data_IF_972724966302
#
_entry.id   IF_972724966302
#
_cell.length_a   1.000
_cell.length_b   1.000
_cell.length_c   1.000
_cell.angle_alpha   90.00
_cell.angle_beta   90.00
_cell.angle_gamma   90.00
#
_symmetry.space_group_name_H-M   'P 1'
#
loop_
_entity.id
_entity.type
_entity.pdbx_description
1 polymer ?
#
# COMPACT_ATOMS: atom_id res chain seq x y z
N UNK A 1 -8.49 -32.97 -36.24
CA UNK A 1 -8.24 -32.04 -35.19
C UNK A 1 -9.28 -30.55 -35.01
N UNK A 2 -10.48 -30.14 -34.80
CA UNK A 2 -11.10 -29.11 -34.99
C UNK A 2 -10.43 -28.04 -33.60
N UNK A 3 -9.89 -27.14 -34.08
CA UNK A 3 -9.45 -26.02 -33.19
C UNK A 3 -10.50 -25.36 -32.84
N UNK A 4 -10.57 -25.74 -31.11
CA UNK A 4 -11.45 -24.89 -30.84
C UNK A 4 -11.02 -23.32 -30.17
N UNK A 5 -11.34 -22.28 -31.15
CA UNK A 5 -11.46 -20.64 -30.94
C UNK A 5 -12.17 -20.35 -30.18
N UNK A 6 -11.54 -20.44 -28.97
CA UNK A 6 -11.71 -20.13 -27.46
C UNK A 6 -11.08 -18.73 -27.45
N UNK A 7 -11.76 -17.55 -27.63
CA UNK A 7 -11.92 -15.80 -27.44
C UNK A 7 -11.40 -16.11 -25.88
N UNK A 8 -9.76 -17.11 -25.48
CA UNK A 8 -9.17 -16.67 -24.27
C UNK A 8 -9.54 -15.20 -23.77
N UNK A 9 -10.48 -14.50 -23.04
CA UNK A 9 -10.37 -13.08 -23.04
C UNK A 9 -9.77 -12.64 -21.62
N UNK A 10 -9.18 -13.95 -20.89
CA UNK A 10 -8.01 -13.85 -20.07
C UNK A 10 -7.11 -13.08 -20.45
N UNK A 11 -6.76 -11.87 -19.88
CA UNK A 11 -5.38 -11.06 -20.07
C UNK A 11 -4.10 -11.28 -19.24
N UNK A 12 -4.61 -12.59 -18.35
CA UNK A 12 -3.60 -12.67 -17.31
C UNK A 12 -3.60 -11.87 -16.12
N UNK A 13 -4.78 -10.91 -15.91
CA UNK A 13 -4.39 -10.49 -14.43
C UNK A 13 -5.28 -10.46 -13.52
N UNK A 14 -5.87 -11.59 -13.36
CA UNK A 14 -6.94 -12.99 -12.53
C UNK A 14 -5.58 -14.08 -12.09
N UNK A 15 -4.46 -14.12 -12.60
CA UNK A 15 -3.41 -15.36 -12.85
C UNK A 15 -2.71 -14.76 -12.26
N UNK A 16 -2.22 -15.53 -11.00
CA UNK A 16 -0.86 -15.44 -10.11
C UNK A 16 0.46 -16.59 -10.43
N UNK A 17 0.97 -15.93 -11.05
CA UNK A 17 2.68 -17.31 -11.19
C UNK A 17 3.23 -16.91 -9.85
N UNK A 18 3.88 -18.01 -9.73
CA UNK A 18 5.04 -18.53 -8.49
C UNK A 18 6.10 -19.30 -8.98
N UNK A 19 7.42 -18.46 -9.09
CA UNK A 19 8.34 -19.47 -9.27
C UNK A 19 9.06 -19.53 -8.49
N UNK A 20 9.80 -20.90 -8.66
CA UNK A 20 11.02 -21.41 -7.74
C UNK A 20 10.15 -22.33 -6.59
N UNK A 21 9.17 -22.42 -6.66
CA UNK A 21 8.51 -23.03 -5.76
C UNK A 21 8.75 -24.49 -5.50
N UNK A 22 9.04 -25.23 -4.34
CA UNK A 22 9.38 -26.86 -3.94
C UNK A 22 8.05 -27.01 -4.35
N UNK A 23 8.07 -28.81 -4.40
CA UNK A 23 7.00 -29.93 -4.20
C UNK A 23 6.04 -29.36 -2.71
N UNK A 24 7.19 -29.61 -2.25
CA UNK A 24 5.95 -29.67 -0.49
C UNK A 24 5.63 -28.32 -0.59
N UNK A 25 5.69 -26.97 -0.81
CA UNK A 25 5.20 -25.53 -0.48
C UNK A 25 4.29 -25.76 -1.51
N UNK A 26 4.33 -26.53 -2.92
CA UNK A 26 3.26 -26.42 -3.59
C UNK A 26 2.30 -27.11 -3.25
N UNK A 27 1.84 -28.20 -2.63
CA UNK A 27 0.98 -29.03 -1.62
C UNK A 27 0.44 -28.55 -0.48
N UNK A 28 1.33 -27.67 -0.02
CA UNK A 28 1.01 -26.46 1.14
C UNK A 28 0.14 -25.60 0.56
N UNK A 29 0.47 -24.76 -0.83
CA UNK A 29 -0.22 -23.79 -1.20
C UNK A 29 -1.71 -24.19 -1.75
N UNK A 30 -1.58 -25.37 -1.86
CA UNK A 30 -3.10 -26.15 -2.85
C UNK A 30 -3.40 -26.43 -1.27
N UNK A 31 -3.61 -26.61 -0.16
CA UNK A 31 -3.84 -26.84 0.71
C UNK A 31 -4.75 -24.50 1.74
N UNK A 32 -3.55 -24.01 1.61
CA UNK A 32 -4.24 -22.83 1.99
C UNK A 32 -5.01 -22.15 0.34
N UNK A 33 -4.87 -22.85 -0.65
CA UNK A 33 -5.82 -22.11 -1.67
C UNK A 33 -7.29 -22.60 -1.82
N UNK A 34 -7.71 -24.01 -0.24
CA UNK A 34 -9.15 -24.31 -0.39
C UNK A 34 -9.90 -23.14 0.66
N UNK A 35 -8.92 -22.32 1.91
CA UNK A 35 -9.49 -21.65 2.56
C UNK A 35 -9.32 -20.22 1.22
N UNK A 36 -8.31 -19.96 0.90
CA UNK A 36 -8.56 -18.42 -0.37
C UNK A 36 -9.85 -18.58 -0.66
N UNK A 37 -10.11 -19.65 -1.63
CA UNK A 37 -11.20 -19.98 -2.80
C UNK A 37 -11.01 -18.83 -4.06
N UNK A 38 -12.44 -19.63 -4.54
CA UNK A 38 -12.95 -18.81 -5.99
C UNK A 38 -11.25 -19.33 -6.94
N UNK A 39 -10.94 -20.26 -6.71
CA UNK A 39 -9.76 -20.69 -7.70
C UNK A 39 -10.41 -21.57 -8.96
N UNK A 40 -10.17 -21.12 -9.84
CA UNK A 40 -10.47 -21.90 -11.38
C UNK A 40 -9.95 -22.67 -11.84
N UNK A 41 -8.26 -22.56 -12.15
CA UNK A 41 -7.59 -23.44 -11.91
C UNK A 41 -6.16 -23.58 -11.18
N UNK A 42 -5.51 -24.18 -11.17
CA UNK A 42 -4.46 -24.60 -10.33
C UNK A 42 -3.64 -25.62 -11.39
N UNK A 43 -2.47 -24.88 -11.97
CA UNK A 43 -1.63 -25.74 -12.63
C UNK A 43 -0.21 -25.47 -12.12
N UNK A 44 -0.18 -26.79 -11.38
CA UNK A 44 1.83 -27.00 -10.81
C UNK A 44 2.64 -27.16 -12.15
N UNK A 45 3.45 -26.92 -12.22
CA UNK A 45 4.40 -27.17 -12.99
C UNK A 45 6.14 -27.66 -12.53
N UNK A 46 6.89 -27.93 -13.26
CA UNK A 46 8.09 -28.01 -12.29
C UNK A 46 8.91 -26.52 -12.10
N UNK A 47 8.97 -26.52 -11.11
CA UNK A 47 9.65 -25.63 -9.88
C UNK A 47 8.48 -23.99 -10.34
N UNK A 48 7.60 -24.33 -11.15
CA UNK A 48 6.46 -23.25 -10.74
C UNK A 48 5.29 -23.40 -10.81
N UNK A 49 3.76 -22.56 -10.19
CA UNK A 49 2.45 -22.78 -10.78
C UNK A 49 1.73 -21.59 -10.24
N UNK A 50 1.07 -21.89 -11.39
CA UNK A 50 -0.11 -20.89 -12.11
C UNK A 50 -1.30 -21.61 -11.23
N UNK A 51 -1.73 -19.88 -10.78
CA UNK A 51 -2.98 -20.25 -10.04
C UNK A 51 -4.36 -18.83 -10.99
N UNK A 52 -5.30 -19.77 -11.15
CA UNK A 52 -5.87 -18.32 -12.10
C UNK A 52 -7.17 -18.76 -11.01
N UNK A 53 -7.99 -17.27 -10.70
CA UNK A 53 -9.07 -17.23 -10.11
C UNK A 53 -10.56 -16.45 -11.13
N UNK A 54 -11.35 -16.45 -10.27
CA UNK A 54 -12.08 -15.81 -11.05
C UNK A 54 -12.87 -14.82 -11.01
N UNK A 55 -12.26 -13.91 -10.59
CA UNK A 55 -12.15 -12.41 -10.85
C UNK A 55 -10.38 -12.00 -10.30
N UNK A 56 -9.97 -10.65 -10.67
CA UNK A 56 -9.24 -10.07 -10.73
C UNK A 56 -9.30 -9.64 -8.98
N UNK A 57 -10.13 -9.28 -8.02
CA UNK A 57 -10.34 -9.10 -6.38
C UNK A 57 -10.22 -10.54 -6.44
N UNK A 58 -10.34 -11.57 -6.92
CA UNK A 58 -10.21 -13.38 -6.36
C UNK A 58 -8.31 -13.39 -5.76
N UNK A 59 -8.44 -13.00 -6.98
CA UNK A 59 -6.79 -12.87 -7.12
C UNK A 59 -6.18 -12.47 -5.96
N UNK A 60 -6.45 -10.94 -5.58
CA UNK A 60 -5.72 -9.89 -4.67
C UNK A 60 -5.50 -10.76 -3.20
N UNK A 61 -6.85 -11.55 -2.63
CA UNK A 61 -6.44 -12.62 -1.36
C UNK A 61 -5.43 -13.58 -1.74
N UNK A 62 -5.28 -13.52 -2.63
CA UNK A 62 -3.43 -14.87 -2.63
C UNK A 62 -2.21 -14.28 -1.90
N UNK A 63 -2.23 -12.91 -2.84
CA UNK A 63 -1.08 -11.74 -2.72
C UNK A 63 -1.15 -11.21 -1.36
N UNK A 64 -2.17 -10.90 -0.60
CA UNK A 64 -2.26 -10.80 0.85
C UNK A 64 -2.26 -11.44 1.12
N UNK A 65 -2.31 -12.73 1.67
CA UNK A 65 -2.18 -14.14 2.22
C UNK A 65 -0.89 -14.05 2.09
N UNK A 66 0.15 -13.73 0.98
CA UNK A 66 1.47 -13.84 1.19
C UNK A 66 2.24 -12.56 2.59
N UNK A 67 1.57 -11.57 1.94
CA UNK A 67 1.76 -10.19 2.96
C UNK A 67 2.14 -10.77 4.20
N UNK A 68 1.03 -11.27 5.07
CA UNK A 68 0.46 -11.40 6.00
C UNK A 68 1.10 -13.05 6.89
N UNK A 69 2.04 -13.21 5.75
CA UNK A 69 2.94 -14.44 6.55
C UNK A 69 4.09 -13.94 7.27
N UNK A 70 4.46 -14.54 8.82
CA UNK A 70 5.47 -14.64 9.33
C UNK A 70 6.95 -14.56 9.07
N UNK A 71 7.03 -15.22 7.74
CA UNK A 71 8.37 -15.66 7.34
C UNK A 71 8.40 -15.48 5.44
N UNK A 72 8.83 -14.70 5.01
CA UNK A 72 9.13 -14.92 3.83
C UNK A 72 9.34 -16.37 3.06
N UNK A 73 9.26 -16.23 1.54
CA UNK A 73 9.43 -17.47 1.10
C UNK A 73 10.26 -17.49 0.09
N UNK A 74 10.86 -18.79 -0.34
CA UNK A 74 11.74 -18.45 -1.00
C UNK A 74 11.68 -18.28 -2.53
N UNK A 75 10.78 -18.98 -2.78
CA UNK A 75 9.98 -18.37 -4.13
C UNK A 75 9.31 -17.63 -4.55
N UNK A 76 9.42 -16.89 -5.67
CA UNK A 76 8.79 -15.47 -6.30
C UNK A 76 7.62 -15.25 -6.43
N UNK A 77 6.07 -14.51 -5.89
CA UNK A 77 4.77 -14.58 -6.06
C UNK A 77 4.29 -13.39 -6.80
N UNK A 78 3.91 -13.35 -8.27
CA UNK A 78 3.51 -11.95 -8.79
C UNK A 78 2.82 -12.25 -9.70
N UNK A 79 2.04 -11.35 -10.46
CA UNK A 79 0.91 -11.34 -11.14
C UNK A 79 1.31 -11.68 -12.66
N UNK A 80 0.57 -12.59 -13.33
CA UNK A 80 1.06 -12.95 -14.87
C UNK A 80 1.09 -11.44 -15.58
N UNK A 81 -0.07 -10.46 -15.18
CA UNK A 81 0.23 -9.37 -16.11
C UNK A 81 -0.54 -8.15 -14.40
N UNK A 82 -0.21 -7.16 -14.89
CA UNK A 82 -0.12 -5.47 -14.46
C UNK A 82 -1.86 -5.52 -14.23
N UNK A 83 -2.45 -5.26 -13.46
CA UNK A 83 -3.46 -4.88 -13.11
C UNK A 83 -3.33 -3.39 -13.55
N UNK A 84 -4.81 -3.03 -14.31
CA UNK A 84 -5.15 -1.86 -14.88
C UNK A 84 -5.86 -1.18 -15.17
N UNK A 85 -7.05 -0.57 -14.03
CA UNK A 85 -8.15 -0.44 -14.21
C UNK A 85 -8.57 0.70 -14.79
N UNK A 86 -9.59 0.71 -15.57
CA UNK A 86 -10.41 2.27 -16.48
C UNK A 86 -11.58 2.34 -15.48
N UNK A 87 -11.72 1.56 -13.74
CA UNK A 87 -13.27 2.04 -13.33
C UNK A 87 -12.27 2.46 -11.40
N UNK A 88 -13.35 2.71 -10.72
CA UNK A 88 -13.38 3.18 -9.46
C UNK A 88 -13.16 1.22 -8.76
N UNK A 89 -11.64 1.66 -8.07
CA UNK A 89 -11.72 0.82 -6.95
C UNK A 89 -12.35 0.19 -5.77
N UNK A 90 -12.80 -0.81 -6.15
CA UNK A 90 -14.02 -1.52 -5.13
C UNK A 90 -12.86 -2.30 -3.84
N UNK A 91 -13.91 -2.45 -2.94
CA UNK A 91 -13.39 -2.84 -1.69
C UNK A 91 -12.81 -4.22 -1.69
N UNK A 92 -11.86 -4.83 -0.60
CA UNK A 92 -11.80 -6.06 -0.79
C UNK A 92 -12.85 -7.35 -0.53
N UNK A 93 -12.74 -8.04 -2.01
CA UNK A 93 -13.94 -9.39 -1.23
C UNK A 93 -12.87 -10.38 -0.12
N UNK A 94 -14.40 -10.69 -0.10
CA UNK A 94 -13.82 -11.26 1.27
C UNK A 94 -12.61 -11.93 1.85
N UNK A 95 -12.40 -10.56 2.60
CA UNK A 95 -11.09 -10.40 2.91
C UNK A 95 -10.54 -10.92 3.70
N UNK A 96 -11.86 -11.78 4.87
CA UNK A 96 -11.23 -12.57 5.89
C UNK A 96 -10.64 -14.08 5.23
N UNK A 97 -10.97 -14.48 4.32
CA UNK A 97 -9.79 -15.41 3.41
C UNK A 97 -8.89 -15.36 3.08
N UNK A 98 -8.29 -13.87 2.99
CA UNK A 98 -7.09 -13.79 2.76
C UNK A 98 -6.05 -13.76 3.98
N UNK A 99 -6.26 -14.04 5.31
CA UNK A 99 -5.84 -14.29 6.52
C UNK A 99 -5.28 -15.83 6.57
N UNK A 100 -3.93 -15.86 7.19
CA UNK A 100 -3.35 -17.04 7.17
C UNK A 100 -3.79 -18.09 8.31
N UNK A 101 -3.10 -19.20 8.62
CA UNK A 101 -3.59 -19.45 9.84
C UNK A 101 -2.87 -18.79 11.13
N UNK A 102 -2.97 -19.10 12.22
CA UNK A 102 -2.71 -18.12 13.19
C UNK A 102 -0.96 -18.55 14.00
N UNK A 103 -1.07 -19.61 13.22
CA UNK A 103 0.57 -20.47 13.40
C UNK A 103 1.35 -19.48 12.68
N UNK A 104 1.10 -19.57 11.42
CA UNK A 104 1.51 -18.92 10.08
C UNK A 104 1.42 -16.95 9.73
N UNK A 105 1.27 -16.88 10.25
CA UNK A 105 0.18 -15.23 10.43
C UNK A 105 0.87 -14.07 11.47
N UNK A 106 1.78 -13.12 10.38
CA UNK A 106 2.13 -12.07 11.25
C UNK A 106 1.20 -11.78 12.82
N UNK A 107 2.17 -11.26 14.04
CA UNK A 107 0.92 -11.01 15.32
C UNK A 107 -0.24 -10.03 14.76
N UNK A 108 -0.04 -8.98 14.22
CA UNK A 108 -0.72 -7.98 13.60
C UNK A 108 -1.74 -8.39 12.06
N UNK A 109 -1.57 -9.70 11.94
CA UNK A 109 -2.27 -9.84 11.02
C UNK A 109 -3.73 -9.38 11.01
N UNK A 110 -4.46 -8.69 10.37
CA UNK A 110 -6.21 -8.71 10.58
C UNK A 110 -6.66 -8.29 8.87
N UNK A 111 -8.00 -8.43 8.75
CA UNK A 111 -8.30 -7.62 7.86
C UNK A 111 -8.16 -5.92 7.84
N UNK A 112 -8.43 -5.53 6.71
CA UNK A 112 -8.34 -4.05 6.90
C UNK A 112 -9.50 -3.18 7.32
N UNK A 113 -9.60 -2.68 8.23
CA UNK A 113 -10.64 -1.50 8.35
C UNK A 113 -11.02 -0.61 7.78
N UNK A 114 -12.32 -0.57 6.49
CA UNK A 114 -12.84 -0.39 5.62
C UNK A 114 -14.07 0.67 6.67
N UNK A 115 -13.84 1.94 6.92
CA UNK A 115 -14.47 2.52 7.41
C UNK A 115 -15.80 3.47 6.13
N UNK A 116 -15.98 2.32 5.05
CA UNK A 116 -15.99 3.20 3.72
C UNK A 116 -14.92 2.75 2.61
N UNK A 117 -15.44 2.57 1.35
CA UNK A 117 -15.17 2.88 0.23
C UNK A 117 -15.09 4.22 -0.31
N UNK A 118 -13.89 5.38 -0.52
CA UNK A 118 -13.54 6.35 -1.23
C UNK A 118 -14.06 5.73 -2.49
N UNK A 119 -14.92 5.69 -2.76
CA UNK A 119 -16.24 5.90 -4.07
C UNK A 119 -15.24 6.57 -5.36
N UNK A 120 -14.55 8.01 -4.68
CA UNK A 120 -14.00 8.44 -5.70
C UNK A 120 -12.45 8.41 -5.43
N UNK A 121 -11.97 7.23 -5.42
CA UNK A 121 -10.58 6.58 -5.13
C UNK A 121 -10.05 6.74 -6.77
N UNK A 122 -8.52 6.51 -6.94
CA UNK A 122 -7.72 6.39 -7.61
C UNK A 122 -8.14 5.50 -8.42
N UNK A 123 -7.89 5.20 -9.89
CA UNK A 123 -7.55 3.79 -10.66
C UNK A 123 -6.72 2.61 -10.15
N UNK A 124 -7.42 1.06 -9.39
CA UNK A 124 -5.87 0.28 -9.19
C UNK A 124 -4.86 0.07 -10.68
N UNK A 125 -3.57 0.04 -10.14
CA UNK A 125 -3.41 -1.21 -8.41
C UNK A 125 -2.76 -0.01 -7.70
N UNK A 126 -3.02 -0.57 -6.61
CA UNK A 126 -2.71 -0.49 -5.22
C UNK A 126 -1.65 -1.54 -5.25
N UNK A 127 -1.04 -1.53 -4.02
CA UNK A 127 0.30 -2.50 -3.74
C UNK A 127 0.03 -2.77 -2.49
N UNK A 128 0.65 -3.79 -1.79
CA UNK A 128 0.94 -4.28 -0.57
C UNK A 128 2.13 -5.04 -0.18
N UNK A 129 2.89 -4.75 0.66
CA UNK A 129 4.25 -4.86 1.01
C UNK A 129 4.46 -6.66 1.42
N UNK A 130 5.71 -7.29 1.15
CA UNK A 130 5.61 -8.57 1.38
C UNK A 130 7.04 -8.83 1.91
N UNK A 131 7.24 -9.72 2.26
CA UNK A 131 8.58 -10.70 2.73
C UNK A 131 8.75 -11.49 1.69
N UNK A 132 7.99 -11.99 0.85
CA UNK A 132 8.08 -12.44 -0.33
C UNK A 132 8.66 -11.99 -1.47
N UNK A 133 9.51 -12.27 -2.04
CA UNK A 133 10.07 -11.77 -3.54
C UNK A 133 8.82 -11.39 -4.34
N UNK A 134 8.21 -10.48 -5.19
CA UNK A 134 9.51 -9.41 -5.49
C UNK A 134 9.29 -8.27 -4.38
N UNK A 135 8.85 -8.83 -2.86
CA UNK A 135 8.68 -7.66 -1.87
C UNK A 135 7.62 -6.76 -1.84
N UNK A 136 6.62 -6.74 -2.90
CA UNK A 136 4.88 -5.95 -3.17
C UNK A 136 4.76 -7.07 -4.29
N UNK A 137 3.33 -6.58 -4.10
CA UNK A 137 2.35 -7.28 -4.60
C UNK A 137 1.15 -6.40 -5.74
N UNK A 138 0.54 -6.24 -6.60
CA UNK A 138 -0.41 -5.06 -6.77
C UNK A 138 -1.80 -5.74 -6.59
N UNK A 139 -2.62 -4.94 -6.01
CA UNK A 139 -3.76 -5.74 -5.66
C UNK A 139 -4.95 -4.55 -6.78
N UNK A 140 -5.94 -5.13 -7.21
CA UNK A 140 -6.91 -4.57 -7.55
C UNK A 140 -8.01 -3.53 -6.10
N UNK A 141 -8.14 -3.56 -5.28
CA UNK A 141 -8.69 -3.73 -3.77
C UNK A 141 -7.57 -2.64 -3.34
N UNK A 142 -7.90 -1.76 -2.21
CA UNK A 142 -7.28 -1.42 -1.39
C UNK A 142 -7.43 -1.97 -0.10
N UNK A 143 -6.39 -2.72 0.19
CA UNK A 143 -5.32 -3.33 1.01
C UNK A 143 -5.00 -2.71 2.36
N UNK A 144 -5.23 -1.73 2.75
CA UNK A 144 -4.97 -1.22 3.75
C UNK A 144 -5.49 -0.51 4.85
N UNK A 145 -5.90 0.35 5.80
CA UNK A 145 -6.64 1.07 6.73
C UNK A 145 -7.06 2.00 6.16
N UNK A 146 -8.14 2.54 5.97
CA UNK A 146 -9.16 3.38 5.64
C UNK A 146 -9.52 4.42 6.99
N UNK A 147 -9.06 5.74 7.15
CA UNK A 147 -9.82 6.30 8.21
C UNK A 147 -10.53 6.58 8.25
N UNK A 148 -11.84 7.13 9.22
CA UNK A 148 -13.31 7.99 9.07
C UNK A 148 -12.71 8.82 8.35
N UNK A 149 -13.82 9.40 7.44
CA UNK A 149 -13.32 10.72 6.38
C UNK A 149 -15.02 11.24 5.97
N UNK A 150 -14.92 12.69 5.71
CA UNK A 150 -15.42 13.33 4.92
C UNK A 150 -15.08 13.79 3.58
N UNK A 151 -16.08 13.15 2.78
CA UNK A 151 -15.16 13.93 1.19
C UNK A 151 -15.61 15.41 1.06
N UNK A 152 -14.76 16.76 0.70
CA UNK A 152 -15.22 17.27 0.46
C UNK A 152 -15.67 18.04 -0.96
N UNK A 153 -16.76 18.56 -1.01
CA UNK A 153 -17.40 18.76 -2.14
C UNK A 153 -17.69 19.95 -2.71
N UNK A 154 -18.55 20.45 -1.06
CA UNK A 154 -19.42 21.81 -1.03
C UNK A 154 -18.61 22.41 0.55
N UNK A 155 -19.13 23.31 0.51
CA UNK A 155 -18.98 23.73 2.22
C UNK A 155 -19.98 23.26 3.52
N UNK A 156 -20.84 22.67 2.77
CA UNK A 156 -21.59 21.87 3.51
C UNK A 156 -21.17 20.54 4.04
N UNK A 157 -20.40 20.18 3.23
CA UNK A 157 -19.04 18.68 4.03
C UNK A 157 -18.08 19.20 4.86
N UNK A 158 -18.01 20.37 4.77
CA UNK A 158 -17.17 20.97 6.09
C UNK A 158 -17.43 21.59 7.38
N UNK A 159 -18.57 21.92 7.04
CA UNK A 159 -19.50 22.17 8.51
C UNK A 159 -19.99 21.28 9.15
N UNK A 160 -20.48 19.72 8.18
CA UNK A 160 -20.87 18.52 8.80
C UNK A 160 -19.55 17.89 9.47
N UNK A 161 -18.13 18.14 8.98
CA UNK A 161 -17.04 17.17 9.68
C UNK A 161 -16.52 18.06 10.65
N UNK A 162 -16.98 19.40 10.66
CA UNK A 162 -15.94 20.56 11.52
C UNK A 162 -16.12 19.72 13.33
N UNK A 163 -17.05 19.52 14.07
CA UNK A 163 -16.95 18.91 15.38
C UNK A 163 -15.95 17.93 15.75
N UNK A 164 -15.91 17.07 14.49
CA UNK A 164 -14.87 16.04 14.74
C UNK A 164 -13.33 16.03 13.87
N UNK A 165 -13.19 17.12 12.83
CA UNK A 165 -12.24 16.98 11.78
C UNK A 165 -11.49 18.25 12.71
N UNK A 166 -12.15 19.04 13.34
CA UNK A 166 -11.15 20.25 14.27
C UNK A 166 -9.81 19.91 15.05
N UNK A 167 -10.40 18.61 15.77
CA UNK A 167 -8.93 17.65 16.65
C UNK A 167 -8.28 17.55 16.10
N UNK A 168 -8.03 17.40 14.81
CA UNK A 168 -7.09 16.74 13.89
C UNK A 168 -6.62 17.30 12.79
N UNK A 169 -7.60 18.58 12.24
CA UNK A 169 -6.99 18.99 11.34
C UNK A 169 -5.77 18.60 10.41
N UNK A 170 -6.37 17.16 9.73
CA UNK A 170 -5.42 16.72 9.06
C UNK A 170 -6.81 16.32 7.42
N UNK A 171 -6.09 16.42 6.85
CA UNK A 171 -6.22 16.28 5.38
C UNK A 171 -5.96 14.72 4.62
N UNK A 172 -6.59 13.96 3.97
CA UNK A 172 -6.38 12.85 2.88
C UNK A 172 -6.88 13.58 1.58
N UNK A 173 -5.43 13.30 0.81
CA UNK A 173 -5.69 13.34 -0.68
C UNK A 173 -5.73 11.95 -1.25
N UNK A 174 -6.57 12.49 -2.26
CA UNK A 174 -6.51 11.25 -3.40
C UNK A 174 -6.79 11.50 -4.77
N UNK A 175 -6.50 10.39 -6.05
CA UNK A 175 -7.18 11.07 -7.08
C UNK A 175 -5.52 11.22 -7.62
N UNK A 176 -4.04 10.70 -7.12
CA UNK A 176 -2.91 10.98 -7.29
C UNK A 176 -3.04 9.88 -8.52
N UNK A 177 -1.93 10.00 -9.57
CA UNK A 177 -1.83 8.78 -11.51
C UNK A 177 -1.23 7.71 -10.45
N UNK A 178 -0.95 6.82 -11.27
CA UNK A 178 -0.18 5.55 -11.05
C UNK A 178 1.33 5.73 -10.72
N UNK A 179 1.59 6.82 -11.22
CA UNK A 179 3.40 7.10 -11.04
C UNK A 179 3.10 7.62 -9.22
N UNK A 180 4.52 7.61 -8.67
CA UNK A 180 4.98 7.68 -7.53
C UNK A 180 4.53 9.45 -7.59
N UNK A 181 4.14 10.36 -7.23
CA UNK A 181 4.60 11.74 -7.03
C UNK A 181 5.63 12.22 -5.50
N UNK A 182 6.24 12.84 -6.29
CA UNK A 182 7.58 12.91 -5.51
C UNK A 182 6.10 14.23 -4.28
N UNK A 183 7.16 13.96 -3.03
CA UNK A 183 6.62 14.75 -1.98
C UNK A 183 7.10 16.18 -2.06
N UNK A 184 7.69 16.37 -2.39
CA UNK A 184 8.06 17.55 -2.92
C UNK A 184 7.43 18.81 -3.45
N UNK A 185 6.42 17.90 -4.44
CA UNK A 185 5.28 17.95 -5.38
C UNK A 185 4.27 18.39 -4.64
N UNK A 186 3.70 17.48 -4.02
CA UNK A 186 2.61 17.46 -2.73
C UNK A 186 2.80 18.95 -1.74
N UNK A 187 3.79 18.80 -1.15
CA UNK A 187 4.46 19.93 -0.31
C UNK A 187 4.02 21.10 -0.75
N UNK A 188 4.33 20.97 -1.81
CA UNK A 188 4.29 22.79 -2.58
C UNK A 188 3.05 22.79 -2.86
N UNK A 189 1.97 21.97 -3.07
CA UNK A 189 0.41 22.58 -2.89
C UNK A 189 0.45 22.94 -1.74
N UNK A 190 0.87 23.25 -0.66
CA UNK A 190 0.44 23.96 0.69
C UNK A 190 1.00 24.25 1.28
N UNK A 191 2.72 24.62 0.65
CA UNK A 191 3.53 25.45 0.80
C UNK A 191 2.94 26.52 1.76
N UNK A 192 2.23 27.71 1.19
CA UNK A 192 1.13 28.93 1.50
C UNK A 192 0.60 28.52 2.98
N UNK A 193 0.43 27.35 3.25
CA UNK A 193 -0.10 27.34 4.77
C UNK A 193 0.29 26.40 6.05
N UNK A 194 1.95 26.32 5.74
CA UNK A 194 2.95 26.26 6.79
C UNK A 194 3.73 26.97 6.73
N UNK A 195 4.39 27.08 8.58
CA UNK A 195 5.39 27.84 8.50
C UNK A 195 6.40 27.13 8.32
N UNK A 196 7.36 27.32 7.52
CA UNK A 196 8.98 26.63 7.03
C UNK A 196 9.25 25.62 8.06
N UNK A 197 9.63 24.47 7.33
CA UNK A 197 10.45 23.33 7.96
C UNK A 197 9.60 22.05 8.54
N UNK A 198 8.58 21.79 7.53
CA UNK A 198 7.93 20.74 8.47
C UNK A 198 7.87 19.59 7.43
N UNK A 199 9.15 18.58 7.32
CA UNK A 199 8.91 18.00 6.25
C UNK A 199 8.50 15.98 6.72
N UNK A 200 7.29 16.59 7.85
CA UNK A 200 6.51 15.19 8.28
C UNK A 200 4.99 15.84 8.38
N UNK A 201 4.87 17.46 8.15
CA UNK A 201 3.55 17.59 7.69
C UNK A 201 2.74 16.91 6.76
N UNK A 202 3.36 16.51 6.13
CA UNK A 202 3.28 15.98 4.47
C UNK A 202 3.75 14.27 4.06
N UNK A 203 2.72 13.29 4.49
CA UNK A 203 3.28 11.54 3.90
C UNK A 203 2.71 11.11 3.03
N UNK A 204 3.27 11.00 2.30
CA UNK A 204 2.86 10.43 1.04
C UNK A 204 2.64 8.45 1.00
N UNK A 205 1.96 7.90 1.15
CA UNK A 205 2.06 6.69 1.01
C UNK A 205 1.56 6.44 -0.71
N UNK A 206 2.71 6.36 -1.03
CA UNK A 206 2.97 5.83 -2.98
C UNK A 206 2.35 4.25 -3.33
N UNK A 207 2.68 3.25 -2.12
CA UNK A 207 2.00 2.20 -2.55
C UNK A 207 -0.13 2.46 -2.19
N UNK A 208 -0.44 3.14 -1.97
CA UNK A 208 -1.81 3.30 -1.48
C UNK A 208 -2.49 4.31 -2.12
N UNK A 209 -1.64 5.69 -2.89
CA UNK A 209 -1.89 6.24 -3.88
C UNK A 209 -2.91 7.66 -2.80
N UNK A 210 -2.74 7.74 -1.99
CA UNK A 210 -2.68 8.57 -0.72
C UNK A 210 -1.82 9.56 -0.22
N UNK A 211 -2.36 10.24 -0.27
CA UNK A 211 -1.41 11.53 0.39
C UNK A 211 -2.23 12.16 2.12
N UNK A 212 -1.16 11.64 3.24
CA UNK A 212 -2.07 13.22 4.85
C UNK A 212 -0.67 13.94 4.83
N UNK A 213 -2.01 15.40 4.84
CA UNK A 213 -1.53 16.54 5.29
C UNK A 213 -1.87 17.23 6.57
N UNK A 214 -0.62 17.31 7.55
CA UNK A 214 -1.31 17.68 9.35
C UNK A 214 -0.86 18.92 9.22
N UNK A 215 -1.92 19.62 9.25
CA UNK A 215 -1.89 21.36 9.48
C UNK A 215 -1.66 21.39 10.66
N UNK A 216 -0.95 22.75 11.31
CA UNK A 216 -1.07 22.62 12.65
C UNK A 216 -1.99 23.11 13.36
N UNK A 217 -3.27 23.70 12.93
CA UNK A 217 -4.26 24.04 13.56
C UNK A 217 -5.12 24.06 12.43
N UNK A 218 -6.71 24.10 13.01
CA UNK A 218 -7.75 24.14 12.35
C UNK A 218 -7.95 25.21 11.11
N UNK A 219 -7.81 26.11 11.99
CA UNK A 219 -7.75 27.96 10.96
C UNK A 219 -6.71 27.77 9.89
N UNK A 220 -5.59 26.99 9.91
CA UNK A 220 -4.86 27.00 8.52
C UNK A 220 -5.40 25.80 7.53
N UNK A 221 -5.77 24.69 8.29
CA UNK A 221 -6.79 23.59 7.77
C UNK A 221 -8.11 24.37 6.90
N UNK A 222 -8.75 24.62 7.23
CA UNK A 222 -10.09 25.36 7.33
C UNK A 222 -9.66 26.46 6.29
N UNK A 223 -8.71 27.34 5.92
CA UNK A 223 -8.14 28.48 4.89
C UNK A 223 -7.77 27.67 3.79
N UNK A 224 -7.57 26.20 3.68
CA UNK A 224 -6.80 25.59 2.80
C UNK A 224 -7.75 24.77 2.03
N UNK A 225 -8.83 24.20 2.83
CA UNK A 225 -10.20 23.97 2.34
C UNK A 225 -11.09 24.78 1.12
N UNK A 226 -11.29 25.80 1.96
CA UNK A 226 -12.34 27.13 1.55
C UNK A 226 -11.50 27.77 0.10
N UNK A 227 -10.09 27.53 -0.26
CA UNK A 227 -8.94 27.79 -1.14
C UNK A 227 -9.52 27.06 -2.07
N UNK A 228 -9.01 25.51 -1.87
CA UNK A 228 -9.53 24.30 -2.73
C UNK A 228 -10.94 24.07 -3.34
N UNK A 229 -12.33 24.64 -2.48
CA UNK A 229 -13.89 24.39 -3.04
C UNK A 229 -13.61 26.06 -4.09
N UNK A 230 -13.12 26.99 -3.67
CA UNK A 230 -12.72 28.00 -4.81
C UNK A 230 -12.36 28.12 -6.06
N UNK A 231 -10.90 27.11 -5.90
CA UNK A 231 -9.72 27.17 -6.80
C UNK A 231 -9.48 26.27 -7.23
N UNK A 232 -9.86 24.98 -7.72
CA UNK A 232 -9.92 23.47 -7.29
C UNK A 232 -8.38 23.42 -7.67
N UNK A 233 -7.39 23.04 -7.17
CA UNK A 233 -6.21 23.17 -7.39
C UNK A 233 -6.15 21.63 -8.48
N UNK A 234 -6.24 22.27 -9.71
CA UNK A 234 -5.92 21.54 -11.29
C UNK A 234 -4.57 21.47 -11.05
N UNK A 235 -3.48 19.70 -10.71
CA UNK A 235 -2.33 19.66 -10.71
C UNK A 235 -1.65 19.66 -12.45
N UNK A 236 -2.61 19.69 -13.22
CA UNK A 236 -2.09 19.61 -14.45
C UNK A 236 -3.62 18.86 -15.33
N UNK A 237 -3.47 18.84 -16.66
CA UNK A 237 -4.55 18.51 -17.44
C UNK A 237 -5.16 16.93 -17.21
N UNK A 238 -4.33 16.33 -16.30
CA UNK A 238 -3.92 14.30 -16.44
C UNK A 238 -4.98 13.94 -15.54
N UNK A 239 -5.39 14.73 -13.98
CA UNK A 239 -5.69 14.13 -12.87
C UNK A 239 -6.40 15.18 -12.31
N UNK A 240 -7.49 14.99 -11.34
CA UNK A 240 -8.57 15.70 -10.37
C UNK A 240 -8.00 14.95 -8.85
N UNK A 241 -7.49 15.89 -7.96
CA UNK A 241 -7.29 15.78 -6.59
C UNK A 241 -8.07 16.03 -5.82
N UNK A 242 -8.21 15.01 -5.10
CA UNK A 242 -10.29 14.71 -3.90
C UNK A 242 -9.10 15.10 -2.72
N UNK A 243 -10.03 15.94 -2.27
CA UNK A 243 -9.81 16.20 -0.95
C UNK A 243 -10.83 15.43 0.20
N UNK A 244 -10.24 15.03 1.49
CA UNK A 244 -11.05 14.11 2.33
C UNK A 244 -10.77 14.98 3.59
N UNK A 245 -11.57 15.29 4.73
CA UNK A 245 -11.25 15.98 6.35
C UNK A 245 -11.06 14.49 6.45
N UNK A 246 -9.97 14.11 7.63
CA UNK A 246 -9.84 12.79 8.26
C UNK A 246 -10.51 13.42 9.97
N UNK A 247 -11.22 12.37 10.24
CA UNK A 247 -12.35 12.20 11.33
C UNK A 247 -11.87 11.55 12.47
N UNK A 248 -10.51 10.62 12.16
CA UNK A 248 -9.86 10.43 13.63
C UNK A 248 -8.61 10.85 13.71
N UNK A 249 -8.07 10.09 14.60
CA UNK A 249 -6.38 10.27 15.02
C UNK A 249 -5.28 9.79 13.98
N UNK A 250 -4.90 10.58 13.68
CA UNK A 250 -3.76 9.53 12.20
C UNK A 250 -2.45 10.48 12.56
N UNK A 251 -2.41 11.07 13.48
CA UNK A 251 -0.81 11.82 14.49
C UNK A 251 0.49 10.65 13.38
N UNK A 252 1.43 11.10 12.88
CA UNK A 252 2.42 10.16 12.66
C UNK A 252 3.44 10.05 13.66
N UNK A 253 3.62 11.22 14.48
CA UNK A 253 4.26 11.11 15.73
C UNK A 253 5.41 12.13 15.42
N UNK A 254 6.43 12.28 16.42
CA UNK A 254 7.30 13.33 16.62
C UNK A 254 8.95 12.70 16.55
N UNK A 255 9.11 11.32 16.02
CA UNK A 255 10.21 10.66 15.84
C UNK A 255 9.99 9.75 14.76
N UNK A 256 11.01 9.63 13.88
CA UNK A 256 11.22 8.68 12.84
C UNK A 256 10.84 7.20 12.99
N UNK A 257 11.27 6.92 14.47
CA UNK A 257 10.64 5.34 14.78
C UNK A 257 8.74 5.51 14.78
N UNK A 258 8.30 6.61 15.42
CA UNK A 258 7.05 6.59 15.88
C UNK A 258 6.01 6.82 14.46
N UNK A 259 7.14 7.34 13.54
CA UNK A 259 6.50 7.42 12.03
C UNK A 259 6.22 6.28 11.50
N UNK A 260 7.42 5.62 11.47
CA UNK A 260 7.31 4.63 10.67
C UNK A 260 6.03 3.29 11.50
N UNK A 261 6.08 3.05 12.23
CA UNK A 261 5.08 2.59 12.98
C UNK A 261 3.50 2.83 12.76
N UNK A 262 3.78 4.25 13.31
CA UNK A 262 2.01 4.62 12.82
C UNK A 262 1.70 4.48 11.65
N UNK A 263 2.70 4.79 10.23
CA UNK A 263 2.54 4.70 8.72
C UNK A 263 2.55 3.16 8.58
N UNK A 264 3.30 2.12 8.52
CA UNK A 264 2.94 0.96 8.41
C UNK A 264 1.89 0.25 8.87
N UNK A 265 1.41 0.69 10.21
CA UNK A 265 0.15 0.20 10.71
C UNK A 265 -1.35 0.61 9.96
N UNK A 266 -1.13 2.08 9.71
CA UNK A 266 -2.18 2.15 8.76
C UNK A 266 -2.05 1.83 7.27
N UNK A 267 -0.67 1.53 6.71
CA UNK A 267 -0.88 0.55 5.48
C UNK A 267 -0.77 -0.89 6.23
N UNK A 268 -1.84 -1.48 6.88
CA UNK A 268 -2.40 -2.57 7.25
C UNK A 268 -1.05 -3.77 7.33
N UNK A 269 0.29 -3.18 7.28
CA UNK A 269 1.61 -3.99 7.56
C UNK A 269 2.13 -4.38 8.50
N UNK A 270 2.90 -5.32 8.77
CA UNK A 270 3.28 -5.65 10.31
C UNK A 270 4.47 -4.65 10.90
N UNK A 271 4.15 -4.73 11.93
CA UNK A 271 5.10 -3.77 12.97
C UNK A 271 5.75 -4.24 13.66
N UNK A 272 6.97 -4.95 13.96
CA UNK A 272 7.95 -5.40 15.16
C UNK A 272 7.87 -4.57 16.10
N UNK A 273 7.46 -4.98 17.38
CA UNK A 273 8.07 -4.27 19.16
C UNK A 273 9.00 -4.42 19.44
N UNK A 274 10.45 -4.45 18.84
CA UNK A 274 11.97 -5.00 19.34
C UNK A 274 12.37 -3.44 20.01
N UNK A 275 13.18 -3.52 21.32
CA UNK A 275 14.17 -2.58 21.51
C UNK A 275 14.98 -2.16 20.37
N UNK A 276 15.42 -0.82 20.30
CA UNK A 276 16.40 -0.86 19.20
C UNK A 276 15.48 -0.43 17.71
N UNK A 277 14.21 0.08 17.23
CA UNK A 277 14.26 0.06 16.35
C UNK A 277 14.93 1.15 15.42
N UNK A 278 15.50 2.16 15.53
CA UNK A 278 16.09 2.86 15.26
C UNK A 278 17.63 2.40 14.70
N UNK A 279 17.84 1.96 15.57
CA UNK A 279 19.31 1.53 15.12
C UNK A 279 19.22 0.00 14.10
N UNK A 280 18.60 -0.02 13.50
CA UNK A 280 18.22 -1.23 12.48
C UNK A 280 17.22 -0.82 10.93
N UNK A 281 16.44 1.03 11.29
CA UNK A 281 15.84 1.87 9.96
C UNK A 281 17.45 1.79 9.48
N UNK A 282 16.88 1.85 7.88
CA UNK A 282 17.76 2.32 6.87
C UNK A 282 16.97 3.23 6.05
N UNK A 283 16.82 4.41 5.93
CA UNK A 283 16.68 5.32 4.92
C UNK A 283 17.00 5.30 3.30
N UNK A 284 16.77 4.89 2.67
CA UNK A 284 17.13 5.30 1.02
C UNK A 284 16.40 5.76 0.28
N UNK A 285 17.11 7.22 0.19
CA UNK A 285 16.06 8.43 -0.67
C UNK A 285 16.70 8.14 -2.09
N UNK A 286 15.67 8.74 -3.00
CA UNK A 286 15.66 8.92 -4.56
C UNK A 286 15.19 10.04 -4.96
N UNK A 287 16.04 10.40 -5.91
CA UNK A 287 16.12 11.24 -6.77
C UNK A 287 14.72 11.52 -7.58
N UNK A 288 14.43 10.27 -8.15
CA UNK A 288 13.20 10.11 -9.06
C UNK A 288 13.12 8.36 -8.74
N UNK A 289 12.00 8.12 -8.57
CA UNK A 289 11.69 6.91 -7.92
C UNK A 289 10.58 6.18 -9.22
N UNK A 290 10.50 4.86 -8.99
CA UNK A 290 9.65 3.85 -9.39
C UNK A 290 9.41 2.67 -9.09
N UNK A 291 8.41 2.03 -8.73
CA UNK A 291 8.31 1.12 -8.17
C UNK A 291 9.05 -0.27 -8.75
N UNK A 292 9.60 0.01 -10.00
CA UNK A 292 10.93 -0.78 -10.43
C UNK A 292 12.29 -0.57 -9.43
N UNK A 293 12.19 0.29 -9.10
CA UNK A 293 13.47 0.94 -8.95
C UNK A 293 13.54 0.25 -7.40
N UNK A 294 12.61 0.72 -6.69
CA UNK A 294 12.43 0.33 -5.06
C UNK A 294 12.31 -1.43 -5.15
N UNK A 295 11.88 -1.95 -6.35
CA UNK A 295 11.72 -3.92 -6.00
C UNK A 295 13.72 -3.76 -6.10
N UNK A 296 14.33 -3.28 -7.10
CA UNK A 296 15.46 -3.61 -7.34
C UNK A 296 16.27 -3.24 -6.49
N UNK A 297 16.41 -2.20 -5.61
CA UNK A 297 16.34 -1.63 -3.97
C UNK A 297 16.73 -2.64 -3.12
N UNK A 298 14.72 -3.53 -3.11
CA UNK A 298 14.96 -3.90 -2.14
C UNK A 298 15.54 -5.34 -2.60
N UNK A 299 15.44 -5.67 -3.59
CA UNK A 299 15.96 -7.08 -3.66
C UNK A 299 17.67 -7.10 -3.21
N UNK A 300 18.28 -5.89 -4.09
CA UNK A 300 19.70 -5.58 -3.60
C UNK A 300 20.04 -6.15 -2.04
N UNK A 301 19.43 -5.14 -1.16
CA UNK A 301 19.57 -5.60 0.02
C UNK A 301 18.97 -6.86 0.52
N UNK A 302 18.19 -7.45 0.12
CA UNK A 302 18.05 -8.57 0.54
C UNK A 302 19.21 -9.57 0.09
N UNK A 303 19.88 -9.60 -1.12
CA UNK A 303 21.32 -10.64 -1.02
C UNK A 303 21.88 -10.14 -0.84
N UNK A 304 22.40 -9.16 0.48
CA UNK A 304 23.41 -8.16 1.86
C UNK A 304 23.11 -9.10 2.59
N UNK A 305 21.73 -8.78 3.34
CA UNK A 305 21.33 -9.05 4.60
C UNK A 305 19.79 -9.45 4.76
N UNK A 306 19.03 -10.08 5.58
CA UNK A 306 17.91 -10.33 5.84
C UNK A 306 17.15 -8.75 6.46
N UNK A 307 15.90 -8.55 5.74
CA UNK A 307 15.01 -7.42 6.35
C UNK A 307 13.33 -8.05 6.46
N UNK A 308 13.05 -7.15 7.92
CA UNK A 308 11.67 -7.87 7.99
C UNK A 308 10.74 -7.28 7.54
N UNK A 309 10.44 -5.58 7.67
CA UNK A 309 9.72 -5.09 6.51
C UNK A 309 10.21 -3.79 5.73
N UNK A 310 9.56 -3.00 5.38
CA UNK A 310 9.55 -1.67 4.39
C UNK A 310 8.29 -0.39 4.55
N UNK A 311 8.67 0.21 4.51
CA UNK A 311 7.92 1.43 4.00
C UNK A 311 8.33 2.34 3.21
N UNK A 312 7.41 2.90 2.04
CA UNK A 312 7.60 3.14 0.89
C UNK A 312 6.66 4.30 0.68
N UNK A 313 7.74 5.31 0.91
CA UNK A 313 6.86 6.92 1.01
C UNK A 313 6.91 7.61 -0.49
N UNK A 314 7.30 8.97 -0.85
CA UNK A 314 7.39 9.14 -1.89
C UNK A 314 8.79 9.01 -2.35
N UNK A 315 9.71 9.84 -1.72
CA UNK A 315 11.19 9.85 -1.95
C UNK A 315 11.73 9.26 -0.82
N UNK A 316 11.12 8.27 -0.30
CA UNK A 316 12.15 7.59 0.44
C UNK A 316 11.69 6.10 1.10
N UNK A 317 12.33 5.32 0.81
CA UNK A 317 12.01 3.77 1.14
C UNK A 317 12.82 4.06 2.76
N UNK A 318 12.37 3.33 3.94
CA UNK A 318 12.46 3.25 5.65
C UNK A 318 12.21 1.11 5.12
N UNK A 319 13.95 1.08 5.21
CA UNK A 319 13.92 -0.43 5.16
C UNK A 319 14.48 -1.21 7.19
N UNK A 320 13.33 -1.78 7.32
CA UNK A 320 13.87 -2.41 8.74
C UNK A 320 14.27 -3.90 8.76
N UNK A 321 16.28 -3.83 9.09
CA UNK A 321 16.86 -4.86 9.34
C UNK A 321 16.74 -5.65 10.02
N UNK A 322 17.23 -6.96 9.69
CA UNK A 322 16.89 -8.04 11.16
C UNK A 322 17.59 -7.60 12.32
N UNK A 323 18.62 -6.88 12.00
CA UNK A 323 19.42 -5.85 13.26
C UNK A 323 20.83 -5.63 12.66
N UNK A 324 21.31 -4.64 14.04
CA UNK A 324 22.31 -3.40 13.33
C UNK A 324 23.11 -4.11 12.62
N UNK A 325 24.21 -5.14 13.19
CA UNK A 325 24.97 -5.48 11.87
C UNK A 325 24.76 -6.06 10.72
N UNK A 326 23.17 -6.42 10.54
CA UNK A 326 23.21 -6.43 8.88
C UNK A 326 22.78 -4.42 8.58
N UNK A 327 22.37 -3.49 9.24
CA UNK A 327 22.64 -2.09 8.66
C UNK A 327 24.04 -1.86 7.98
N UNK A 328 25.12 -2.24 8.58
CA UNK A 328 26.68 -2.09 8.82
C UNK A 328 26.71 -2.87 7.05
N UNK A 329 26.57 -3.48 7.14
CA UNK A 329 26.33 -4.78 5.39
C UNK A 329 26.22 -3.55 4.46
N UNK A 330 24.99 -3.37 5.01
CA UNK A 330 24.31 -2.35 3.62
C UNK A 330 24.55 -1.01 3.48
N UNK A 331 25.22 -1.09 4.46
CA UNK A 331 25.54 0.82 3.96
C UNK A 331 27.29 1.31 3.74
N UNK A 332 27.98 -0.41 3.70
CA UNK A 332 29.95 -0.34 3.48
C UNK A 332 29.17 -0.39 1.79
#
# INVERSE_FOLDING_TARGET
>A
MRCLKHNMTDNGERIICIHHISPSEARDLRTALRKIGSVRNFLPLLNKVFVEFESKQDADRLGVWHSLLKRGRKHTVERLKMVVASSVALPPKLPAQALPDASDAVATARVPIANGVIKDCADPPFWVTMSTAPYMFPTMSPWFDIPAFQTVKEVGDIKKALPQAAQFSTVMLTGFPQSIRSQSFVAQLFSSYFTKGHSWSVNVLSLQRRAFVFFPCWDSCHSFLEGYLTHKPSPGKDFVLKVHLVLEDMHPGDNEETMYKNLMRWSNADVSEPESLSQRLICVTFSDVTLSVIQSVLMAVASLAPFVNYLVLAERVYIEMCDSSSVALVLD
#
